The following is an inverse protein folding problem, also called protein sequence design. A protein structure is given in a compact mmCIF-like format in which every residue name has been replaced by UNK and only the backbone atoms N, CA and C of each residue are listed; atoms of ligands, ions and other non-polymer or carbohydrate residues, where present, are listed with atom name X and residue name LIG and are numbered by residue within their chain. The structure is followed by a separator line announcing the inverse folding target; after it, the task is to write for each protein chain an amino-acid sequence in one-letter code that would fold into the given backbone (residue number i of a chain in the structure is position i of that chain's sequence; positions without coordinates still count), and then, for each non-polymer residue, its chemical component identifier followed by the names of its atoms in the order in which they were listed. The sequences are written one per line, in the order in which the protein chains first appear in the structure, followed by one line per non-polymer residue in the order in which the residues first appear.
data_IF_374598557774
#
_entry.id   IF_374598557774
#
_cell.length_a   1.000
_cell.length_b   1.000
_cell.length_c   1.000
_cell.angle_alpha   90.00
_cell.angle_beta   90.00
_cell.angle_gamma   90.00
#
_symmetry.space_group_name_H-M   'P 1'
#
loop_
_entity.id
_entity.type
_entity.pdbx_description
1 polymer ?
#
# COMPACT_ATOMS: atom_id res chain seq x y z
N UNK A 1 5.02 -11.93 28.43
CA UNK A 1 4.38 -12.04 27.45
C UNK A 1 4.70 -10.75 26.73
N UNK A 2 4.70 -10.22 25.35
CA UNK A 2 5.45 -9.00 24.86
C UNK A 2 4.18 -8.78 24.09
N UNK A 3 4.61 -7.38 24.48
CA UNK A 3 3.39 -6.56 23.67
C UNK A 3 2.92 -6.80 22.60
N UNK A 4 3.68 -7.27 21.42
CA UNK A 4 2.87 -7.45 20.19
C UNK A 4 1.93 -9.16 20.40
N UNK A 5 2.22 -10.09 21.18
CA UNK A 5 1.04 -11.06 21.98
C UNK A 5 -0.74 -9.54 22.22
N UNK A 6 0.12 -9.06 22.92
CA UNK A 6 -1.32 -8.30 23.62
C UNK A 6 -1.52 -7.65 22.40
N UNK A 7 -1.14 -7.01 21.86
CA UNK A 7 -2.08 -6.06 20.23
C UNK A 7 -2.59 -6.73 19.48
N UNK A 8 -2.20 -8.31 19.10
CA UNK A 8 -2.82 -9.39 18.12
C UNK A 8 -4.20 -9.26 19.15
N UNK A 9 -3.51 -9.80 20.34
CA UNK A 9 -5.37 -10.24 21.00
C UNK A 9 -6.08 -9.11 20.96
N UNK A 10 -5.99 -8.06 20.85
CA UNK A 10 -6.97 -6.91 20.74
C UNK A 10 -7.24 -6.13 19.32
N UNK A 11 -6.30 -6.47 18.08
CA UNK A 11 -7.13 -6.71 17.40
C UNK A 11 -7.73 -7.72 16.75
N UNK A 12 -8.03 -9.18 17.88
CA UNK A 12 -8.94 -9.82 17.06
C UNK A 12 -10.86 -9.31 17.63
N UNK A 13 -10.20 -8.87 19.05
CA UNK A 13 -11.75 -8.60 19.95
C UNK A 13 -12.17 -7.09 19.26
N UNK A 14 -11.29 -6.36 17.68
CA UNK A 14 -12.26 -5.30 17.00
C UNK A 14 -12.63 -5.90 15.78
N UNK A 15 -12.26 -6.90 15.41
CA UNK A 15 -12.24 -7.32 13.84
C UNK A 15 -13.84 -7.54 13.74
N UNK A 16 -14.54 -8.30 14.72
CA UNK A 16 -16.02 -8.61 15.07
C UNK A 16 -17.31 -7.80 14.46
N UNK A 17 -16.45 -6.61 14.43
CA UNK A 17 -17.49 -5.37 14.16
C UNK A 17 -17.37 -4.65 12.74
N UNK A 18 -16.14 -4.48 12.02
CA UNK A 18 -15.73 -3.92 10.75
C UNK A 18 -16.18 -4.48 9.79
N UNK A 19 -16.91 -6.37 9.62
CA UNK A 19 -16.58 -6.56 8.65
C UNK A 19 -17.60 -6.27 7.47
N UNK A 20 -17.17 -5.09 6.81
CA UNK A 20 -18.11 -4.42 5.70
C UNK A 20 -17.49 -5.57 4.35
N UNK A 21 -15.85 -6.08 4.54
CA UNK A 21 -15.01 -6.76 3.54
C UNK A 21 -14.77 -8.43 3.90
N UNK A 22 -15.74 -9.61 4.50
CA UNK A 22 -15.16 -10.70 4.67
C UNK A 22 -14.95 -11.24 3.04
N UNK A 23 -14.05 -11.07 2.65
CA UNK A 23 -13.83 -12.71 1.78
C UNK A 23 -13.01 -13.15 1.85
N UNK A 24 -13.03 -14.62 2.51
CA UNK A 24 -12.25 -15.38 2.86
C UNK A 24 -11.36 -15.57 1.11
N UNK A 25 -9.88 -16.17 1.77
CA UNK A 25 -8.65 -16.81 0.24
C UNK A 25 -9.16 -16.28 -0.98
N UNK A 26 -9.13 -15.16 -1.33
CA UNK A 26 -8.02 -14.94 -2.82
C UNK A 26 -6.78 -14.36 -2.94
N UNK A 27 -5.95 -15.12 -3.31
CA UNK A 27 -4.10 -14.59 -3.21
C UNK A 27 -4.70 -13.61 -4.72
N UNK A 28 -4.13 -12.18 -4.47
CA UNK A 28 -3.54 -11.72 -4.83
C UNK A 28 -3.96 -11.59 -6.80
N UNK A 29 -5.16 -10.59 -7.02
CA UNK A 29 -5.26 -9.76 -8.10
C UNK A 29 -6.11 -8.52 -7.69
N UNK A 30 -5.70 -7.13 -7.27
CA UNK A 30 -6.58 -5.70 -6.73
C UNK A 30 -6.81 -5.70 -7.68
N UNK A 31 -6.22 -5.34 -9.15
CA UNK A 31 -6.82 -5.17 -10.78
C UNK A 31 -8.29 -5.85 -11.28
N UNK A 32 -7.80 -7.15 -10.95
CA UNK A 32 -9.23 -8.13 -11.71
C UNK A 32 -10.27 -8.25 -10.24
N UNK A 33 -10.41 -8.02 -9.10
CA UNK A 33 -11.63 -7.63 -8.08
C UNK A 33 -11.99 -6.63 -8.38
N UNK A 34 -11.09 -5.33 -8.57
CA UNK A 34 -11.77 -4.05 -8.68
C UNK A 34 -12.43 -3.98 -9.97
N UNK A 35 -11.89 -4.51 -10.79
CA UNK A 35 -12.70 -4.40 -12.20
C UNK A 35 -14.00 -4.90 -12.35
N UNK A 36 -13.88 -6.21 -11.58
CA UNK A 36 -14.67 -7.15 -11.55
C UNK A 36 -16.22 -6.77 -10.75
N UNK A 37 -15.14 -5.77 -9.68
CA UNK A 37 -16.35 -5.12 -8.60
C UNK A 37 -17.41 -3.79 -9.63
N UNK A 38 -16.25 -2.97 -10.25
CA UNK A 38 -17.10 -2.60 -11.42
C UNK A 38 -17.51 -2.46 -12.45
N UNK A 39 -17.22 -3.67 -13.06
CA UNK A 39 -18.19 -4.15 -13.72
C UNK A 39 -19.55 -4.71 -13.49
N UNK A 40 -19.40 -5.34 -12.48
CA UNK A 40 -20.91 -5.86 -11.07
C UNK A 40 -21.44 -4.43 -10.89
N UNK A 41 -21.25 -3.56 -10.76
CA UNK A 41 -21.60 -2.16 -10.48
C UNK A 41 -23.10 -1.47 -11.72
N UNK A 42 -23.17 -2.39 -12.29
CA UNK A 42 -24.25 -1.43 -13.61
C UNK A 42 -25.38 -1.40 -12.98
N UNK A 43 -25.61 -2.22 -11.67
CA UNK A 43 -27.15 -1.02 -11.45
C UNK A 43 -26.84 0.37 -10.11
N UNK A 44 -27.70 1.08 -10.91
CA UNK A 44 -27.28 2.85 -10.03
C UNK A 44 -27.28 2.17 -8.57
N UNK A 45 -28.05 1.15 -7.96
CA UNK A 45 -28.39 1.26 -6.51
C UNK A 45 -26.63 1.26 -5.91
N UNK A 46 -25.53 -0.26 -6.74
CA UNK A 46 -24.63 -0.59 -5.94
C UNK A 46 -23.64 0.96 -6.63
N UNK A 47 -23.55 1.51 -6.94
CA UNK A 47 -23.08 2.44 -7.41
C UNK A 47 -23.19 3.62 -6.32
N UNK A 48 -24.61 3.73 -5.64
CA UNK A 48 -24.96 4.94 -4.81
C UNK A 48 -24.53 4.00 -3.37
N UNK A 49 -24.29 3.09 -3.11
CA UNK A 49 -23.86 2.46 -2.13
C UNK A 49 -22.54 2.65 -2.01
N UNK A 50 -21.66 2.68 -3.04
CA UNK A 50 -20.29 2.55 -3.30
C UNK A 50 -19.65 3.91 -2.84
N UNK A 51 -20.16 4.95 -3.40
CA UNK A 51 -20.15 6.20 -3.68
C UNK A 51 -20.53 6.37 -1.48
N UNK A 52 -21.28 6.34 -1.17
CA UNK A 52 -21.94 6.31 0.54
C UNK A 52 -20.36 5.33 1.05
N UNK A 53 -20.03 4.38 1.03
CA UNK A 53 -19.05 3.94 1.19
C UNK A 53 -17.65 4.59 1.49
N UNK A 54 -17.47 5.64 0.17
CA UNK A 54 -16.76 6.23 -0.49
C UNK A 54 -16.37 7.04 0.81
N UNK A 55 -17.50 8.33 0.98
CA UNK A 55 -17.64 9.55 1.64
C UNK A 55 -17.82 9.33 3.48
N UNK A 56 -17.93 7.96 3.41
CA UNK A 56 -17.11 7.37 4.89
C UNK A 56 -16.44 7.19 4.98
N UNK A 57 -15.46 6.69 4.38
CA UNK A 57 -13.97 6.68 4.73
C UNK A 57 -12.98 8.08 4.49
N UNK A 58 -13.33 8.64 3.27
CA UNK A 58 -13.25 10.22 3.23
C UNK A 58 -13.38 10.93 4.59
N UNK A 59 -14.36 10.83 5.24
CA UNK A 59 -15.00 11.43 6.80
C UNK A 59 -14.11 10.90 7.49
N UNK A 60 -13.76 9.46 7.70
CA UNK A 60 -13.42 8.79 8.99
C UNK A 60 -11.48 8.67 8.38
N UNK A 61 -11.26 9.52 7.74
CA UNK A 61 -9.60 9.27 7.64
C UNK A 61 -9.22 11.11 8.00
N UNK A 62 -10.77 11.99 8.14
CA UNK A 62 -10.38 13.32 8.15
C UNK A 62 -10.44 13.60 10.02
N UNK A 63 -11.48 12.24 10.33
CA UNK A 63 -11.53 12.33 12.12
C UNK A 63 -10.29 12.36 12.70
N UNK A 64 -10.06 13.13 13.96
CA UNK A 64 -8.90 12.44 14.81
C UNK A 64 -8.56 10.93 15.32
N UNK A 65 -7.31 10.39 15.80
CA UNK A 65 -6.91 9.37 16.44
C UNK A 65 -8.58 8.99 17.72
N UNK A 66 -9.50 8.08 17.87
CA UNK A 66 -10.08 7.63 18.56
C UNK A 66 -9.79 6.41 19.17
N UNK A 67 -10.39 6.28 20.39
CA UNK A 67 -9.98 4.80 21.19
C UNK A 67 -11.21 4.29 20.38
N UNK A 68 -11.29 2.69 20.80
CA UNK A 68 -12.06 1.87 20.41
C UNK A 68 -12.29 1.68 21.84
N UNK A 69 -14.17 1.89 21.66
CA UNK A 69 -15.18 1.15 22.91
C UNK A 69 -14.89 0.02 23.61
N UNK A 70 -14.25 -1.13 22.43
CA UNK A 70 -14.01 -2.37 23.27
C UNK A 70 -13.07 -2.78 23.98
N UNK A 71 -11.91 -2.55 23.29
CA UNK A 71 -10.72 -2.66 23.76
C UNK A 71 -9.55 -1.38 24.02
N UNK A 72 -10.11 -0.02 24.00
CA UNK A 72 -9.30 0.66 24.16
C UNK A 72 -7.89 1.31 23.58
N UNK A 73 -7.75 0.44 22.41
CA UNK A 73 -6.93 0.74 21.29
C UNK A 73 -7.08 1.74 20.97
N UNK A 74 -5.99 2.39 20.22
CA UNK A 74 -6.27 3.97 19.37
C UNK A 74 -6.40 3.39 18.04
N UNK A 75 -7.46 3.85 17.36
CA UNK A 75 -8.04 3.56 15.71
C UNK A 75 -8.31 4.89 14.92
N UNK A 76 -7.60 4.60 14.03
CA UNK A 76 -7.81 5.77 13.00
C UNK A 76 -7.71 5.49 11.74
N UNK A 77 -8.18 5.88 10.69
CA UNK A 77 -8.25 5.21 9.41
C UNK A 77 -7.11 6.37 8.66
N UNK A 78 -6.31 5.85 7.92
CA UNK A 78 -5.71 6.57 6.95
C UNK A 78 -6.06 7.11 5.72
N UNK A 79 -5.74 7.96 4.96
CA UNK A 79 -5.52 8.46 3.46
C UNK A 79 -4.47 8.46 2.90
N UNK A 80 -3.79 7.31 2.66
CA UNK A 80 -2.72 7.26 1.76
C UNK A 80 -2.51 7.20 0.66
N UNK A 81 -1.91 8.39 0.10
CA UNK A 81 -1.93 8.79 -1.33
C UNK A 81 -0.22 8.59 -2.04
N UNK A 82 -0.46 7.43 -2.95
CA UNK A 82 0.59 7.25 -3.45
C UNK A 82 1.25 8.66 -4.13
N UNK A 83 2.79 8.35 -4.18
CA UNK A 83 3.55 9.74 -4.15
C UNK A 83 5.13 9.34 -4.76
N UNK A 84 5.60 10.19 -4.69
CA UNK A 84 7.08 10.25 -5.21
C UNK A 84 7.90 9.02 -4.37
N UNK A 85 7.95 8.71 -3.43
CA UNK A 85 8.06 7.16 -2.32
C UNK A 85 8.05 6.09 -3.25
N UNK A 86 7.39 6.23 -4.43
CA UNK A 86 7.44 5.39 -5.60
C UNK A 86 7.85 5.17 -6.56
N UNK A 87 9.24 6.23 -6.61
CA UNK A 87 10.46 5.94 -7.17
C UNK A 87 11.16 4.50 -6.93
N UNK A 88 11.04 3.91 -5.89
CA UNK A 88 11.57 2.80 -5.69
C UNK A 88 11.28 1.66 -6.49
N UNK A 89 10.16 1.84 -6.73
CA UNK A 89 10.00 0.39 -7.88
C UNK A 89 10.58 0.66 -9.23
N UNK A 90 10.65 2.10 -9.62
CA UNK A 90 11.72 1.80 -10.95
C UNK A 90 13.30 1.76 -10.52
N UNK A 91 13.73 1.71 -9.27
CA UNK A 91 15.00 1.45 -8.75
C UNK A 91 14.77 -0.19 -8.63
N UNK A 92 14.05 -1.16 -7.74
CA UNK A 92 13.43 -2.29 -7.73
C UNK A 92 13.59 -2.87 -8.89
N UNK A 93 13.06 -2.45 -10.40
CA UNK A 93 12.96 -2.80 -11.37
C UNK A 93 14.11 -3.13 -12.13
N UNK A 94 14.90 -1.79 -12.11
CA UNK A 94 16.84 -1.90 -12.67
C UNK A 94 17.46 -2.87 -11.74
N UNK A 95 17.54 -3.60 -10.39
CA UNK A 95 18.33 -4.12 -9.05
C UNK A 95 17.70 -4.98 -9.13
N UNK A 96 16.68 -5.51 -9.14
CA UNK A 96 15.84 -6.96 -8.78
C UNK A 96 15.78 -7.71 -9.99
N UNK A 97 16.07 -8.51 -9.98
CA UNK A 97 15.14 -9.83 -10.87
C UNK A 97 14.30 -9.96 -10.32
N UNK A 98 13.57 -10.24 -11.55
CA UNK A 98 11.65 -11.06 -11.42
C UNK A 98 11.84 -12.27 -10.78
N UNK A 99 10.96 -11.68 -9.90
CA UNK A 99 10.45 -12.89 -8.59
C UNK A 99 11.68 -12.56 -7.26
N UNK A 100 12.85 -11.87 -7.78
CA UNK A 100 14.23 -11.67 -6.36
C UNK A 100 13.51 -10.63 -5.06
N UNK A 101 13.72 -11.25 -4.11
CA UNK A 101 13.65 -10.53 -2.59
C UNK A 101 14.55 -9.25 -2.60
N UNK A 102 15.06 -8.43 -2.42
CA UNK A 102 15.98 -7.22 -2.76
C UNK A 102 15.88 -6.63 -1.49
N UNK A 103 17.00 -6.04 -0.38
CA UNK A 103 17.13 -5.05 0.18
C UNK A 103 16.72 -4.24 0.17
N UNK A 104 15.68 -3.18 0.08
CA UNK A 104 15.82 -1.88 -0.26
C UNK A 104 16.43 -0.63 0.96
N UNK A 105 17.94 -0.46 0.41
CA UNK A 105 18.57 0.72 0.99
C UNK A 105 17.98 1.60 1.51
N UNK A 106 18.39 1.98 3.10
CA UNK A 106 17.69 3.15 3.98
C UNK A 106 17.81 4.04 3.83
N UNK A 107 19.24 3.97 2.85
CA UNK A 107 20.33 5.19 2.82
C UNK A 107 20.31 5.67 1.43
N UNK A 108 20.52 6.81 1.00
CA UNK A 108 20.96 7.82 -0.40
C UNK A 108 20.13 7.61 -0.99
N UNK A 109 19.71 6.53 -1.91
CA UNK A 109 18.95 7.27 -3.20
C UNK A 109 17.53 7.33 -2.99
N UNK A 110 17.16 6.12 -1.74
CA UNK A 110 15.54 6.79 -1.63
C UNK A 110 15.47 7.62 0.11
N UNK A 111 15.65 8.26 0.02
CA UNK A 111 16.02 9.21 1.66
C UNK A 111 15.18 8.67 2.62
N UNK A 112 15.64 7.32 3.47
CA UNK A 112 15.51 7.22 4.87
C UNK A 112 13.84 6.89 5.07
N UNK A 113 13.14 7.04 4.47
CA UNK A 113 11.33 7.63 4.55
C UNK A 113 11.25 5.79 4.48
N UNK A 114 10.73 5.11 5.66
CA UNK A 114 9.83 3.95 5.72
C UNK A 114 8.56 3.85 4.78
N UNK A 115 8.38 4.97 4.26
CA UNK A 115 7.20 5.36 3.30
C UNK A 115 6.67 4.22 2.03
N UNK A 116 8.09 3.79 1.69
CA UNK A 116 7.64 2.99 0.17
C UNK A 116 7.10 1.79 0.90
N UNK A 117 7.05 1.30 2.21
CA UNK A 117 6.75 -0.24 2.47
C UNK A 117 5.18 0.07 2.38
N UNK A 118 4.79 1.49 2.47
CA UNK A 118 2.80 1.77 1.69
C UNK A 118 2.52 1.23 0.41
N UNK A 119 3.52 0.75 -0.83
CA UNK A 119 3.37 0.47 -1.72
C UNK A 119 2.63 -1.13 -1.96
N UNK A 120 2.85 -1.76 -0.95
CA UNK A 120 2.21 -2.81 -0.69
C UNK A 120 0.89 -2.85 -0.47
N UNK A 121 0.24 -1.63 0.06
CA UNK A 121 -1.15 -1.71 0.42
C UNK A 121 -2.01 -1.44 -1.16
N UNK A 122 -1.25 -1.19 -2.39
CA UNK A 122 -1.40 -1.32 -3.25
C UNK A 122 -1.58 -2.51 -4.42
N UNK A 123 -0.80 -3.16 -3.56
CA UNK A 123 -0.08 -4.84 -3.97
C UNK A 123 1.37 -4.68 -5.28
N UNK A 124 2.01 -3.30 -4.89
CA UNK A 124 3.00 -2.89 -6.03
C UNK A 124 4.12 -3.77 -5.71
N UNK A 125 4.32 -4.16 -3.62
CA UNK A 125 5.48 -4.33 -3.37
C UNK A 125 5.09 -5.68 -2.27
N UNK A 126 5.58 -7.14 -2.54
CA UNK A 126 5.32 -7.67 -0.90
C UNK A 126 6.51 -8.00 -0.35
N UNK A 127 6.19 -8.26 0.77
CA UNK A 127 7.19 -8.26 1.82
C UNK A 127 7.93 -9.93 1.81
N UNK A 128 9.44 -10.21 2.23
CA UNK A 128 9.58 -11.38 2.25
C UNK A 128 9.07 -12.16 3.81
N UNK A 129 8.55 -13.44 3.46
CA UNK A 129 8.19 -14.34 4.78
C UNK A 129 9.01 -14.88 5.00
N UNK A 130 10.16 -15.19 4.78
CA UNK A 130 11.84 -15.04 5.76
C UNK A 130 12.04 -13.75 6.32
N UNK A 131 12.56 -13.97 7.82
CA UNK A 131 13.17 -12.87 8.73
C UNK A 131 14.23 -13.82 8.68
N UNK A 132 15.57 -13.27 7.94
CA UNK A 132 16.61 -13.97 8.76
C UNK A 132 17.24 -13.35 10.04
N UNK A 133 16.70 -12.66 10.67
CA UNK A 133 17.41 -12.19 11.34
C UNK A 133 16.27 -12.11 12.61
N UNK A 134 15.91 -13.16 13.91
CA UNK A 134 14.73 -12.88 14.52
C UNK A 134 14.85 -11.50 15.44
N UNK A 135 16.23 -11.11 15.92
CA UNK A 135 16.19 -9.48 16.21
C UNK A 135 15.51 -8.55 15.92
N UNK A 136 15.24 -8.77 14.40
CA UNK A 136 14.05 -7.24 13.62
C UNK A 136 12.73 -8.05 13.49
N UNK A 137 12.31 -7.05 13.64
CA UNK A 137 10.71 -6.88 13.51
C UNK A 137 10.77 -7.25 12.01
N UNK A 138 11.55 -6.94 10.73
CA UNK A 138 11.38 -7.28 9.43
C UNK A 138 12.58 -7.25 9.03
N UNK A 139 12.47 -8.12 7.59
CA UNK A 139 13.90 -8.19 6.96
C UNK A 139 14.34 -7.71 6.28
N UNK A 140 13.46 -6.02 6.12
CA UNK A 140 13.90 -5.05 5.09
C UNK A 140 13.76 -5.77 3.60
N UNK A 141 13.46 -6.96 3.03
CA UNK A 141 13.44 -7.90 1.92
C UNK A 141 11.97 -7.68 1.16
N UNK A 142 12.13 -7.43 0.43
CA UNK A 142 10.82 -6.91 -0.89
C UNK A 142 11.07 -7.08 -2.19
N UNK A 143 9.92 -7.83 -2.82
CA UNK A 143 10.01 -8.24 -3.97
C UNK A 143 9.25 -7.09 -5.17
N UNK A 144 9.36 -6.73 -6.11
CA UNK A 144 8.57 -6.04 -6.62
C UNK A 144 7.01 -7.25 -7.47
N UNK A 145 6.10 -7.09 -7.30
CA UNK A 145 5.23 -7.71 -7.91
C UNK A 145 5.05 -7.44 -9.49
N UNK A 146 4.30 -8.25 -10.73
CA UNK A 146 4.05 -7.92 -11.91
C UNK A 146 3.12 -6.46 -11.95
N UNK A 147 2.11 -6.51 -11.16
CA UNK A 147 1.50 -5.01 -11.29
C UNK A 147 2.66 -4.21 -10.66
N UNK A 148 3.18 -4.39 -10.12
CA UNK A 148 4.14 -3.24 -9.70
C UNK A 148 5.43 -3.24 -10.56
N UNK A 149 6.08 -3.90 -11.27
CA UNK A 149 6.76 -3.61 -12.33
C UNK A 149 6.17 -2.99 -13.50
N UNK A 150 4.85 -3.04 -13.82
CA UNK A 150 3.71 -2.69 -14.71
C UNK A 150 3.64 -0.92 -14.73
N UNK A 151 3.65 -0.81 -13.27
CA UNK A 151 3.60 0.60 -12.86
C UNK A 151 4.72 0.98 -13.20
N UNK A 152 5.86 0.82 -12.55
CA UNK A 152 7.42 1.32 -12.89
C UNK A 152 7.09 1.31 -14.21
N UNK A 153 6.97 0.74 -14.82
CA UNK A 153 7.46 0.51 -16.53
C UNK A 153 6.28 1.47 -17.17
N UNK A 154 5.45 1.99 -16.39
CA UNK A 154 4.61 3.25 -16.93
C UNK A 154 3.59 2.21 -17.94
N UNK A 155 3.29 1.20 -17.78
CA UNK A 155 2.17 0.04 -18.73
C UNK A 155 0.47 0.38 -17.96
N UNK A 156 1.01 0.54 -16.65
CA UNK A 156 -0.26 0.21 -15.49
C UNK A 156 -0.38 1.71 -14.99
N UNK A 157 -1.96 1.84 -14.50
CA UNK A 157 -2.09 3.01 -13.70
C UNK A 157 -2.50 2.41 -12.41
N UNK A 158 -2.43 2.95 -11.26
CA UNK A 158 -3.29 2.32 -9.67
C UNK A 158 -4.14 3.48 -9.15
N UNK A 159 -4.96 3.29 -8.31
CA UNK A 159 -5.79 4.10 -7.48
C UNK A 159 -5.16 5.25 -6.75
N UNK A 160 -5.56 6.51 -6.89
CA UNK A 160 -4.72 7.66 -6.09
C UNK A 160 -4.33 7.80 -4.51
N UNK A 161 -5.35 7.01 -4.35
CA UNK A 161 -5.67 6.95 -2.89
C UNK A 161 -5.66 5.58 -1.85
N UNK A 162 -5.16 5.25 -0.55
CA UNK A 162 -5.94 4.06 0.02
C UNK A 162 -5.89 3.93 1.28
N UNK A 163 -6.93 4.36 1.69
CA UNK A 163 -7.71 4.02 2.84
C UNK A 163 -7.67 2.52 3.38
N UNK A 164 -6.69 3.11 4.60
CA UNK A 164 -6.27 1.88 5.98
C UNK A 164 -6.37 2.31 7.45
N UNK A 165 -6.77 1.09 7.56
CA UNK A 165 -7.46 1.16 9.43
C UNK A 165 -6.37 0.39 10.01
N UNK A 166 -5.86 0.97 10.93
CA UNK A 166 -5.09 0.53 11.82
C UNK A 166 -5.52 1.25 13.84
N UNK A 167 -5.79 -0.04 14.20
CA UNK A 167 -5.81 -1.42 13.90
C UNK A 167 -7.47 -1.87 13.12
N UNK A 168 -7.47 -3.09 12.56
CA UNK A 168 -6.55 -4.35 12.32
C UNK A 168 -5.64 -4.31 11.70
N UNK A 169 -5.28 -3.06 10.87
CA UNK A 169 -3.96 -3.12 9.67
C UNK A 169 -4.49 -3.20 8.39
N UNK A 170 -5.90 -2.96 7.92
CA UNK A 170 -6.45 -4.00 6.70
C UNK A 170 -6.42 -2.12 5.73
N UNK A 171 -6.51 -2.87 4.60
CA UNK A 171 -7.45 -1.87 3.32
C UNK A 171 -8.57 -1.90 3.47
N UNK A 172 -9.39 -0.82 3.77
CA UNK A 172 -10.88 -0.63 3.76
C UNK A 172 -11.50 -0.24 2.23
N UNK A 173 -10.52 -0.05 1.27
CA UNK A 173 -10.89 0.90 -0.19
C UNK A 173 -9.84 2.00 -0.88
N UNK A 174 -10.47 2.12 -1.66
CA UNK A 174 -9.40 2.66 -2.96
C UNK A 174 -10.61 4.23 -2.90
N UNK A 175 -10.09 5.31 -3.49
CA UNK A 175 -10.26 6.05 -4.69
C UNK A 175 -10.78 5.71 -5.72
N UNK A 176 -11.49 5.98 -6.45
CA UNK A 176 -11.38 5.75 -8.15
C UNK A 176 -10.68 5.94 -9.31
N UNK A 177 -10.22 7.50 -8.53
CA UNK A 177 -9.38 7.93 -9.31
C UNK A 177 -7.87 7.58 -9.78
N UNK A 178 -7.34 7.54 -10.84
CA UNK A 178 -6.27 6.62 -11.52
C UNK A 178 -5.09 7.44 -11.94
N UNK A 179 -3.65 6.89 -11.28
CA UNK A 179 -2.16 7.33 -11.15
C UNK A 179 -1.56 6.81 -12.00
N UNK A 180 -0.75 7.21 -12.95
CA UNK A 180 0.48 6.66 -13.49
C UNK A 180 2.00 6.91 -12.11
N UNK A 181 2.52 5.99 -13.47
CA UNK A 181 3.83 6.34 -11.95
C UNK A 181 4.78 7.83 -12.06
N UNK A 182 4.28 8.37 -13.48
CA UNK A 182 4.54 9.78 -13.29
C UNK A 182 4.24 11.06 -12.80
N UNK A 183 2.72 10.62 -12.97
CA UNK A 183 1.67 11.54 -11.77
C UNK A 183 1.97 11.08 -10.20
N UNK A 184 2.78 10.16 -10.13
CA UNK A 184 2.97 10.18 -8.80
C UNK A 184 4.72 10.82 -8.32
N UNK A 185 5.20 10.21 -9.21
CA UNK A 185 6.58 11.08 -9.06
C UNK A 185 6.29 12.84 -8.57
N UNK A 186 5.44 13.23 -9.70
CA UNK A 186 4.92 14.42 -9.48
C UNK A 186 6.37 15.43 -10.02
N UNK A 187 6.87 16.57 -9.68
CA UNK A 187 7.57 17.46 -9.87
C UNK A 187 8.81 17.53 -9.62
N UNK A 188 9.24 16.55 -8.47
CA UNK A 188 10.26 16.09 -7.90
C UNK A 188 10.96 15.36 -8.45
N UNK A 189 10.35 14.32 -9.38
CA UNK A 189 11.34 13.36 -10.04
C UNK A 189 11.13 13.23 -11.47
N UNK A 190 12.14 13.40 -12.56
CA UNK A 190 11.96 12.99 -13.69
C UNK A 190 12.15 11.72 -14.15
N UNK A 191 10.36 11.36 -14.80
CA UNK A 191 10.83 9.71 -15.35
C UNK A 191 11.83 9.64 -16.07
N UNK A 192 12.30 10.17 -16.87
CA UNK A 192 12.73 9.32 -17.83
C UNK A 192 14.77 9.65 -17.53
N UNK A 193 14.95 10.55 -16.57
CA UNK A 193 16.27 10.59 -15.83
C UNK A 193 16.33 9.56 -14.56
N UNK A 194 15.25 8.87 -14.31
CA UNK A 194 15.14 8.01 -13.54
C UNK A 194 15.30 6.71 -14.38
N UNK A 195 14.72 6.20 -15.24
CA UNK A 195 14.27 5.39 -15.94
C UNK A 195 15.89 5.47 -16.86
N UNK A 196 16.63 6.00 -17.06
CA UNK A 196 18.59 6.19 -17.68
C UNK A 196 19.01 5.82 -16.90
N UNK A 197 18.82 5.62 -15.36
CA UNK A 197 19.64 5.47 -14.12
C UNK A 197 20.50 6.39 -13.18
N UNK A 198 20.40 7.74 -14.50
CA UNK A 198 20.98 9.25 -13.84
C UNK A 198 21.22 9.41 -12.44
N UNK A 199 20.24 9.56 -12.49
CA UNK A 199 19.93 10.58 -10.72
C UNK A 199 20.05 8.83 -9.63
N UNK A 200 20.22 7.76 -9.78
CA UNK A 200 20.62 6.77 -9.13
C UNK A 200 22.62 6.86 -9.12
N UNK A 201 22.75 7.00 -9.50
CA UNK A 201 24.24 7.07 -9.80
C UNK A 201 24.99 8.20 -8.86
N UNK A 202 23.76 9.70 -9.34
CA UNK A 202 24.63 11.08 -8.43
C UNK A 202 24.03 10.92 -7.00
N UNK A 203 22.55 10.27 -6.71
CA UNK A 203 22.84 10.12 -4.91
C UNK A 203 23.74 8.74 -4.42
N UNK A 204 24.40 8.26 -4.98
CA UNK A 204 25.73 7.52 -4.72
C UNK A 204 26.81 8.14 -4.45
N UNK A 205 27.01 9.32 -4.67
CA UNK A 205 28.29 10.13 -4.72
C UNK A 205 27.95 11.08 -2.97
#
# INVERSE_FOLDING_TARGET
MDEETEWLTQAENCSGQLSIFNSHDQENQPDEFLRDFFESLDSLERKKEYFSDLDRLRRMSNEPISKCHHCGANSKVYAYKIGSYARVLIWMAFHGKEGEYVHIPTSGAINGDGDYAKLRYWGLIEKSPKNPDPKKKSSGLWRLTTTGRDFALNKATVNSICYYSHPPGEVLGFEPDQVSIVDALGKHFDYSSLMSGYEWEVALL
#
